data_IF_388278383845
#
_entry.id   IF_388278383845
#
_cell.length_a   1.000
_cell.length_b   1.000
_cell.length_c   1.000
_cell.angle_alpha   90.00
_cell.angle_beta   90.00
_cell.angle_gamma   90.00
#
_symmetry.space_group_name_H-M   'P 1'
#
loop_
_entity.id
_entity.type
_entity.pdbx_description
1 polymer ?
#
# COMPACT_ATOMS: atom_id res chain seq x y z
N UNK A 1 -15.78 4.95 22.80
CA UNK A 1 -14.53 5.63 21.48
C UNK A 1 -15.94 5.58 20.39
N UNK A 2 -15.75 6.15 19.58
CA UNK A 2 -16.64 6.16 18.32
C UNK A 2 -15.78 4.88 17.57
N UNK A 3 -16.16 4.23 16.39
CA UNK A 3 -16.23 3.34 15.61
C UNK A 3 -15.43 4.89 14.43
N UNK A 4 -14.33 4.47 13.40
CA UNK A 4 -14.25 5.36 12.67
C UNK A 4 -14.38 4.54 11.39
N UNK A 5 -14.39 5.03 10.24
CA UNK A 5 -14.80 4.55 8.84
C UNK A 5 -13.94 5.80 7.80
N UNK A 6 -12.63 5.29 7.82
CA UNK A 6 -11.27 5.78 6.99
C UNK A 6 -11.90 5.56 5.59
N UNK A 7 -11.47 6.47 4.71
CA UNK A 7 -11.81 6.15 2.98
C UNK A 7 -10.98 7.25 2.49
N UNK A 8 -10.08 6.59 1.71
CA UNK A 8 -8.67 7.19 0.88
C UNK A 8 -9.20 7.35 -0.92
N UNK A 9 -9.76 8.88 -1.49
CA UNK A 9 -10.32 8.54 -2.72
C UNK A 9 -9.24 9.97 -3.78
N UNK A 10 -8.64 9.74 -4.13
CA UNK A 10 -7.71 10.00 -4.94
C UNK A 10 -7.83 10.29 -6.64
N UNK A 11 -9.01 9.78 -6.66
CA UNK A 11 -9.73 10.32 -8.39
C UNK A 11 -11.29 10.87 -7.97
N UNK A 12 -11.40 11.35 -8.94
CA UNK A 12 -12.86 11.96 -9.11
C UNK A 12 -13.77 10.21 -9.38
N UNK A 13 -14.78 10.44 -8.37
CA UNK A 13 -16.04 9.67 -8.78
C UNK A 13 -16.86 9.97 -8.21
N UNK A 14 -18.06 10.33 -9.17
CA UNK A 14 -19.18 11.03 -8.78
C UNK A 14 -20.26 10.43 -7.89
N UNK A 15 -19.91 9.29 -7.72
CA UNK A 15 -21.11 8.59 -6.99
C UNK A 15 -20.56 8.07 -5.68
N UNK A 16 -19.00 8.56 -5.32
CA UNK A 16 -18.14 8.70 -4.17
C UNK A 16 -19.18 8.49 -3.04
N UNK A 17 -19.73 9.70 -2.96
CA UNK A 17 -21.03 9.96 -0.90
C UNK A 17 -22.03 9.08 -1.69
N UNK A 18 -22.34 8.56 -2.12
CA UNK A 18 -23.64 7.42 -2.03
C UNK A 18 -22.89 6.17 -1.80
N UNK A 19 -21.93 5.20 -2.34
CA UNK A 19 -21.15 4.67 -2.10
C UNK A 19 -20.66 4.53 -0.40
N UNK A 20 -19.64 5.54 -0.45
CA UNK A 20 -19.17 5.51 1.41
C UNK A 20 -20.51 5.25 2.61
N UNK A 21 -21.67 6.63 2.01
CA UNK A 21 -22.26 6.30 3.40
C UNK A 21 -23.34 5.10 2.91
N UNK A 22 -24.05 4.55 1.63
CA UNK A 22 -24.11 2.90 2.09
C UNK A 22 -23.31 2.10 2.76
N UNK A 23 -22.06 1.92 2.29
CA UNK A 23 -21.24 1.47 2.86
C UNK A 23 -21.19 1.24 4.29
N UNK A 24 -21.31 2.34 5.13
CA UNK A 24 -20.96 2.80 6.34
C UNK A 24 -22.47 2.20 7.02
N UNK A 25 -23.45 2.65 6.31
CA UNK A 25 -24.91 2.09 6.92
C UNK A 25 -24.92 0.67 6.92
N UNK A 26 -24.66 0.16 6.01
CA UNK A 26 -24.74 -1.51 5.75
C UNK A 26 -23.61 -2.19 7.18
N UNK A 27 -22.64 -1.48 7.29
CA UNK A 27 -21.47 -1.96 8.26
C UNK A 27 -22.14 -2.04 9.71
N UNK A 28 -22.78 -0.75 9.85
CA UNK A 28 -23.69 -0.39 10.90
C UNK A 28 -24.64 -1.33 11.21
N UNK A 29 -25.48 -1.33 10.22
CA UNK A 29 -26.49 -2.41 10.73
C UNK A 29 -26.36 -3.78 10.51
N UNK A 30 -25.17 -4.51 10.01
CA UNK A 30 -24.72 -5.76 9.51
C UNK A 30 -24.14 -6.10 11.55
N UNK A 31 -23.18 -5.59 12.21
CA UNK A 31 -22.92 -5.83 13.06
C UNK A 31 -23.62 -5.18 14.64
N UNK A 32 -24.78 -4.37 13.94
CA UNK A 32 -25.55 -3.69 15.36
C UNK A 32 -24.99 -3.07 16.24
N UNK A 33 -24.21 -2.34 15.44
CA UNK A 33 -23.34 -0.59 16.48
C UNK A 33 -24.04 -0.08 17.08
N UNK A 34 -23.74 -0.14 18.40
CA UNK A 34 -24.64 0.72 19.24
C UNK A 34 -23.68 1.88 19.87
N UNK A 35 -22.24 1.88 19.46
CA UNK A 35 -21.83 3.14 19.89
C UNK A 35 -22.04 4.17 18.20
N UNK A 36 -21.65 5.40 18.47
CA UNK A 36 -21.48 6.07 18.16
C UNK A 36 -19.81 6.03 16.71
N UNK A 37 -20.21 6.84 15.71
CA UNK A 37 -19.23 6.27 14.86
C UNK A 37 -18.75 8.30 14.30
N UNK A 38 -17.72 7.80 13.29
CA UNK A 38 -16.94 9.48 12.23
C UNK A 38 -16.18 8.24 11.63
N UNK A 39 -16.65 9.83 10.50
CA UNK A 39 -15.80 9.56 9.10
C UNK A 39 -14.68 10.07 9.08
N UNK A 40 -13.25 9.60 8.30
CA UNK A 40 -12.44 10.71 8.13
C UNK A 40 -12.92 10.49 6.24
N UNK A 41 -12.41 11.20 5.68
CA UNK A 41 -11.95 11.23 4.35
C UNK A 41 -10.67 12.05 4.24
N UNK A 42 -9.98 11.00 3.31
CA UNK A 42 -9.04 11.54 2.90
C UNK A 42 -8.86 11.88 1.33
N UNK A 43 -8.52 12.83 1.05
CA UNK A 43 -9.21 13.40 -0.30
C UNK A 43 -7.80 14.03 -1.17
N UNK A 44 -7.59 14.10 -2.48
CA UNK A 44 -6.50 14.47 -3.14
C UNK A 44 -6.23 16.26 -3.01
N UNK A 45 -7.89 17.24 -3.55
CA UNK A 45 -7.56 18.80 -3.35
C UNK A 45 -9.29 18.44 -3.12
N UNK A 46 -9.56 20.15 -3.02
CA UNK A 46 -10.89 20.60 -3.04
C UNK A 46 -11.66 20.90 -4.22
N UNK A 47 -11.52 20.65 -5.17
CA UNK A 47 -11.65 20.39 -6.31
C UNK A 47 -12.17 19.39 -6.49
N UNK A 48 -11.77 18.26 -6.17
CA UNK A 48 -11.91 16.56 -6.83
C UNK A 48 -13.84 16.38 -6.59
N UNK A 49 -13.89 16.02 -8.24
CA UNK A 49 -15.44 15.41 -8.45
C UNK A 49 -15.97 14.59 -7.55
N UNK A 50 -16.56 14.18 -6.71
CA UNK A 50 -17.11 13.57 -5.51
C UNK A 50 -18.78 13.26 -5.51
N UNK A 51 -18.96 13.69 -6.55
CA UNK A 51 -20.37 14.13 -6.92
C UNK A 51 -21.58 14.53 -6.01
N UNK A 52 -22.66 14.55 -5.53
CA UNK A 52 -23.55 15.43 -4.91
C UNK A 52 -23.96 14.98 -3.53
N UNK A 53 -23.21 15.98 -2.99
CA UNK A 53 -23.05 16.10 -1.29
C UNK A 53 -24.76 16.40 -0.76
N UNK A 54 -26.20 16.99 -1.28
CA UNK A 54 -26.67 17.28 -0.90
C UNK A 54 -27.70 16.11 0.00
N UNK A 55 -27.24 15.25 0.01
CA UNK A 55 -28.59 14.04 0.61
C UNK A 55 -27.62 14.15 2.43
N UNK A 56 -25.92 14.48 1.80
CA UNK A 56 -24.94 14.09 2.90
C UNK A 56 -24.69 14.78 4.16
N UNK A 57 -25.35 16.05 3.62
CA UNK A 57 -24.35 17.67 3.82
C UNK A 57 -24.43 17.48 5.58
N UNK A 58 -25.47 16.98 6.20
CA UNK A 58 -25.22 17.07 7.66
C UNK A 58 -24.48 15.68 8.70
N UNK A 59 -24.01 14.60 7.70
CA UNK A 59 -23.23 14.00 7.92
C UNK A 59 -21.48 14.43 7.62
N UNK A 60 -21.65 14.71 6.83
CA UNK A 60 -20.38 15.66 5.99
C UNK A 60 -20.16 16.98 7.11
N UNK A 61 -20.94 17.57 7.99
CA UNK A 61 -20.95 19.19 8.64
C UNK A 61 -20.44 18.41 10.19
N UNK A 62 -20.95 17.78 10.76
CA UNK A 62 -20.98 16.64 11.90
C UNK A 62 -20.35 15.74 11.95
N UNK A 63 -20.30 14.66 11.59
CA UNK A 63 -19.28 13.21 11.56
C UNK A 63 -18.13 13.08 11.05
N UNK A 64 -18.17 13.61 9.75
CA UNK A 64 -16.94 13.20 8.77
C UNK A 64 -15.87 14.59 8.41
N UNK A 65 -14.84 14.21 8.69
CA UNK A 65 -13.77 14.94 9.14
C UNK A 65 -12.96 15.05 7.62
N UNK A 66 -12.89 15.90 7.04
CA UNK A 66 -12.20 15.64 5.24
C UNK A 66 -10.85 16.32 5.46
N UNK A 67 -9.86 15.08 5.08
CA UNK A 67 -8.13 16.00 5.23
C UNK A 67 -8.06 15.80 3.55
N UNK A 68 -7.47 17.19 3.24
CA UNK A 68 -7.05 17.29 2.14
C UNK A 68 -5.51 17.27 1.41
N UNK A 69 -4.95 16.56 1.16
CA UNK A 69 -3.72 15.88 0.54
C UNK A 69 -2.92 17.52 0.35
N UNK A 70 -3.93 18.59 -0.73
CA UNK A 70 -2.95 19.72 -1.30
C UNK A 70 -3.17 20.83 0.11
N UNK A 71 -3.50 21.04 1.28
CA UNK A 71 -3.24 21.20 2.28
C UNK A 71 -2.39 21.09 2.78
N UNK A 72 -1.45 19.57 2.99
CA UNK A 72 -0.77 19.15 3.83
C UNK A 72 0.81 19.98 3.09
N UNK A 73 0.79 19.99 1.30
CA UNK A 73 2.08 20.18 0.62
C UNK A 73 2.97 21.54 1.26
N UNK A 74 2.31 22.57 2.30
CA UNK A 74 2.88 23.91 2.66
C UNK A 74 2.63 23.58 4.47
N UNK A 75 2.16 22.82 4.74
CA UNK A 75 1.40 22.68 6.65
C UNK A 75 3.37 22.66 7.22
N UNK A 76 3.03 22.55 8.23
CA UNK A 76 3.94 23.03 9.38
C UNK A 76 4.12 22.02 10.93
N UNK A 77 4.62 21.93 11.37
CA UNK A 77 4.38 21.35 13.09
C UNK A 77 3.62 19.79 12.78
N UNK A 78 3.68 19.07 11.64
CA UNK A 78 2.87 18.20 11.72
C UNK A 78 3.03 16.68 12.71
N UNK A 79 1.60 16.34 13.26
CA UNK A 79 2.33 14.76 13.64
C UNK A 79 2.82 14.13 12.81
N UNK A 80 3.69 12.68 13.38
CA UNK A 80 3.91 11.72 12.16
C UNK A 80 3.53 11.44 11.07
N UNK A 81 2.46 11.02 11.53
CA UNK A 81 1.19 10.22 10.45
C UNK A 81 0.76 11.49 9.54
N UNK A 82 0.58 12.32 9.72
CA UNK A 82 0.14 13.96 8.86
C UNK A 82 1.70 14.01 8.02
N UNK A 83 3.01 14.13 8.65
CA UNK A 83 3.96 13.88 8.14
C UNK A 83 4.29 12.95 6.50
N UNK A 84 3.91 11.69 7.35
CA UNK A 84 4.05 10.56 6.84
C UNK A 84 2.63 10.79 5.33
N UNK A 85 2.16 11.62 5.75
CA UNK A 85 0.96 11.36 4.63
C UNK A 85 1.60 12.87 3.42
N UNK A 86 2.19 13.74 3.94
CA UNK A 86 3.08 14.86 3.47
C UNK A 86 3.78 14.23 2.47
N UNK A 87 4.53 13.19 2.61
CA UNK A 87 5.60 12.94 1.68
C UNK A 87 4.91 12.20 0.39
N UNK A 88 3.84 12.21 0.40
CA UNK A 88 3.28 11.98 -0.94
C UNK A 88 2.67 13.12 -1.74
N UNK A 89 2.85 14.29 -1.41
CA UNK A 89 2.22 15.85 -2.17
C UNK A 89 3.40 16.68 -2.15
N UNK A 90 4.13 16.38 -1.29
CA UNK A 90 5.28 18.01 -1.64
C UNK A 90 5.96 17.81 -2.86
N UNK A 91 7.01 18.35 -2.97
CA UNK A 91 7.88 18.62 -4.30
C UNK A 91 8.97 16.94 -4.05
N UNK A 92 9.41 16.69 -5.05
CA UNK A 92 10.72 16.08 -5.43
C UNK A 92 11.60 16.44 -4.11
N UNK A 93 12.40 17.94 -4.81
CA UNK A 93 13.34 18.03 -3.93
C UNK A 93 13.22 18.12 -2.53
N UNK A 94 12.07 18.04 -2.20
CA UNK A 94 12.04 19.08 -0.39
C UNK A 94 11.80 17.08 0.21
N UNK A 95 11.35 16.56 -0.39
CA UNK A 95 11.51 15.19 -0.23
C UNK A 95 11.99 14.32 0.85
N UNK A 96 13.63 14.26 0.39
CA UNK A 96 14.57 13.74 1.00
C UNK A 96 14.60 14.41 2.76
N UNK A 97 14.48 15.90 2.66
CA UNK A 97 14.61 16.60 3.85
C UNK A 97 13.56 16.34 5.10
N UNK A 98 11.82 15.98 4.40
CA UNK A 98 10.96 15.79 5.19
C UNK A 98 10.92 14.34 5.23
N UNK A 99 11.10 13.60 4.69
CA UNK A 99 11.45 11.81 5.35
C UNK A 99 12.51 11.87 6.34
N UNK A 100 13.76 12.00 6.24
CA UNK A 100 14.75 12.34 7.26
C UNK A 100 14.03 13.26 8.67
N UNK A 101 12.92 13.95 8.75
CA UNK A 101 12.09 14.72 9.54
C UNK A 101 11.85 14.02 10.10
N UNK A 102 10.68 13.03 9.53
CA UNK A 102 9.90 12.38 9.90
C UNK A 102 10.94 10.82 10.50
N UNK A 103 11.70 10.52 10.03
CA UNK A 103 12.29 9.05 10.66
C UNK A 103 13.13 9.17 11.88
N UNK A 104 13.38 10.44 11.86
CA UNK A 104 14.21 11.17 13.18
C UNK A 104 13.02 11.52 14.52
N UNK A 105 11.69 11.95 13.75
CA UNK A 105 10.78 12.15 15.15
C UNK A 105 10.17 10.63 15.48
N UNK A 106 10.29 9.22 14.90
CA UNK A 106 9.70 8.10 15.01
C UNK A 106 10.54 7.42 15.38
N UNK A 107 12.38 7.99 15.33
CA UNK A 107 13.06 6.72 15.77
C UNK A 107 13.28 5.92 17.04
N UNK A 108 12.38 6.59 18.31
CA UNK A 108 12.42 5.86 19.49
C UNK A 108 10.52 5.54 19.52
N UNK A 109 10.09 5.12 18.89
CA UNK A 109 8.77 4.68 18.59
C UNK A 109 9.08 3.13 19.00
N UNK A 110 7.98 2.02 19.40
CA UNK A 110 8.15 0.91 19.37
C UNK A 110 7.73 0.31 17.80
N UNK A 111 6.85 0.98 16.84
CA UNK A 111 6.59 0.73 15.53
C UNK A 111 7.35 1.08 14.52
N UNK A 112 8.82 1.59 15.53
CA UNK A 112 9.68 2.63 14.06
C UNK A 112 9.65 1.67 12.46
N UNK A 113 10.45 0.15 12.52
CA UNK A 113 10.31 -0.35 11.66
C UNK A 113 9.06 -0.32 10.94
N UNK A 114 7.89 -0.47 11.63
CA UNK A 114 6.41 -0.30 10.26
C UNK A 114 6.49 0.89 9.42
N UNK A 115 6.63 1.97 10.79
CA UNK A 115 7.19 3.71 10.05
C UNK A 115 8.28 3.43 8.62
N UNK A 116 9.47 2.80 8.73
CA UNK A 116 10.48 3.31 7.51
C UNK A 116 9.65 2.35 6.57
N UNK A 117 8.86 0.98 6.94
CA UNK A 117 8.18 0.66 5.52
C UNK A 117 7.00 1.43 4.75
N UNK A 118 6.69 2.27 5.64
CA UNK A 118 5.77 3.14 5.08
C UNK A 118 6.21 4.25 4.53
N UNK A 119 7.33 4.42 5.07
CA UNK A 119 8.30 5.67 4.05
C UNK A 119 8.90 4.82 2.80
N UNK A 120 9.75 4.23 2.77
CA UNK A 120 10.15 3.11 1.48
C UNK A 120 9.33 3.61 0.68
N UNK A 121 7.74 2.28 1.10
CA UNK A 121 6.72 2.65 0.02
C UNK A 121 6.76 3.51 -0.56
N UNK A 122 6.60 4.77 0.02
CA UNK A 122 5.82 5.92 -0.46
C UNK A 122 7.13 6.18 -1.43
N UNK A 123 8.07 6.58 -0.60
CA UNK A 123 9.58 7.10 -1.52
C UNK A 123 9.64 6.36 -3.19
N UNK A 124 9.46 5.03 -2.86
CA UNK A 124 9.78 3.99 -4.10
C UNK A 124 8.48 4.56 -4.89
N UNK A 125 7.26 4.66 -4.87
CA UNK A 125 5.95 5.68 -5.45
C UNK A 125 6.41 6.52 -6.28
N UNK A 126 7.09 7.26 -5.13
CA UNK A 126 7.25 8.70 -5.72
C UNK A 126 8.56 9.08 -6.41
N UNK A 127 9.02 8.44 -6.35
CA UNK A 127 10.87 7.86 -7.38
C UNK A 127 11.15 6.52 -7.92
N UNK A 128 9.64 6.12 -9.03
CA UNK A 128 10.13 5.28 -9.71
C UNK A 128 11.39 4.79 -10.37
N UNK A 129 12.16 5.60 -10.91
CA UNK A 129 13.30 6.22 -11.79
C UNK A 129 14.80 5.31 -10.35
N UNK A 130 14.55 5.50 -9.28
CA UNK A 130 15.27 4.99 -7.97
C UNK A 130 15.63 3.74 -8.00
N UNK A 131 16.48 3.27 -7.41
CA UNK A 131 16.48 2.15 -6.80
C UNK A 131 16.67 1.98 -5.40
N UNK A 132 16.07 0.84 -4.59
CA UNK A 132 15.72 0.66 -3.27
C UNK A 132 17.55 1.23 -2.88
N UNK A 133 18.40 0.77 -3.47
CA UNK A 133 20.03 1.45 -2.77
C UNK A 133 19.67 2.94 -2.70
N UNK A 134 19.58 3.36 -3.89
CA UNK A 134 19.47 5.17 -4.50
C UNK A 134 18.34 5.71 -3.19
N UNK A 135 17.34 5.18 -2.77
CA UNK A 135 16.47 5.82 -2.06
C UNK A 135 17.14 5.86 -0.58
N UNK A 136 17.88 4.69 -0.13
CA UNK A 136 18.70 4.58 1.36
C UNK A 136 19.74 5.26 0.88
N UNK A 137 20.59 5.93 -0.12
CA UNK A 137 21.44 6.80 0.13
C UNK A 137 21.22 7.98 -0.22
N UNK A 138 19.78 8.40 -0.50
CA UNK A 138 19.73 9.93 0.22
C UNK A 138 19.92 10.82 1.48
N UNK A 139 20.59 11.66 1.58
CA UNK A 139 20.76 12.42 2.62
C UNK A 139 19.44 12.05 3.28
N UNK A 140 20.09 11.52 4.63
CA UNK A 140 19.24 11.39 6.15
C UNK A 140 18.65 9.83 5.93
N UNK A 141 18.46 9.41 5.00
CA UNK A 141 17.15 7.93 5.17
C UNK A 141 18.54 6.49 5.65
N UNK A 142 19.95 6.70 5.86
CA UNK A 142 20.73 5.91 6.18
C UNK A 142 21.14 5.41 7.99
N UNK A 143 19.74 4.88 7.72
CA UNK A 143 19.55 3.90 8.95
C UNK A 143 20.21 2.57 8.08
N UNK A 144 21.14 1.83 9.24
CA UNK A 144 21.84 0.71 9.40
C UNK A 144 21.15 -0.63 8.94
N UNK A 145 19.88 -0.57 9.37
CA UNK A 145 19.02 -1.84 9.49
C UNK A 145 17.78 -2.03 8.88
N UNK A 146 17.60 -1.44 7.30
CA UNK A 146 16.73 -1.50 6.65
C UNK A 146 16.34 -3.02 5.74
N UNK A 147 17.41 -3.78 5.58
CA UNK A 147 17.17 -4.82 5.05
C UNK A 147 16.00 -5.66 5.34
N UNK A 148 15.15 -5.55 6.58
CA UNK A 148 14.32 -6.42 7.32
C UNK A 148 12.86 -5.49 6.52
N UNK A 149 12.82 -4.94 5.67
CA UNK A 149 11.61 -3.90 5.88
C UNK A 149 10.37 -5.04 5.04
N UNK A 150 8.99 -5.25 5.47
CA UNK A 150 7.89 -5.86 4.72
C UNK A 150 7.49 -6.08 3.08
N UNK A 151 7.69 -4.28 2.75
CA UNK A 151 7.44 -3.87 1.71
C UNK A 151 8.63 -4.48 0.78
N UNK A 152 10.12 -4.63 0.89
CA UNK A 152 10.99 -5.37 1.01
C UNK A 152 10.86 -6.72 0.78
N UNK A 153 10.71 -7.41 1.58
CA UNK A 153 9.82 -8.85 1.01
C UNK A 153 8.80 -9.14 0.36
N UNK A 154 7.92 -8.06 0.33
CA UNK A 154 6.56 -8.03 -1.33
C UNK A 154 7.59 -7.89 -2.46
N UNK A 155 7.79 -6.92 -2.32
CA UNK A 155 8.61 -6.53 -3.67
C UNK A 155 9.33 -7.79 -4.66
N UNK A 156 10.45 -8.05 -3.34
CA UNK A 156 11.10 -9.06 -3.53
C UNK A 156 10.37 -10.45 -4.33
N UNK A 157 9.46 -11.00 -3.57
CA UNK A 157 8.84 -11.75 -3.67
C UNK A 157 8.34 -11.75 -5.21
N UNK A 158 7.53 -10.53 -4.96
CA UNK A 158 6.79 -10.42 -6.95
C UNK A 158 7.34 -10.23 -8.21
N UNK A 159 8.96 -9.39 -7.79
CA UNK A 159 10.19 -9.96 -9.20
C UNK A 159 10.08 -11.29 -9.01
N UNK A 160 10.24 -12.26 -7.92
CA UNK A 160 10.68 -13.44 -7.84
C UNK A 160 10.12 -14.37 -8.94
N UNK A 161 8.70 -14.05 -8.25
CA UNK A 161 7.32 -14.54 -8.65
C UNK A 161 7.27 -14.39 -10.50
N UNK A 162 7.57 -13.17 -11.20
CA UNK A 162 7.16 -13.04 -12.40
C UNK A 162 8.15 -13.31 -13.08
N UNK A 163 9.43 -13.76 -12.34
CA UNK A 163 10.78 -14.09 -12.89
C UNK A 163 10.61 -15.94 -13.28
N UNK A 164 10.09 -16.33 -12.38
CA UNK A 164 10.15 -17.69 -12.30
C UNK A 164 8.66 -18.32 -13.20
N UNK A 165 7.59 -16.89 -13.42
CA UNK A 165 6.50 -17.32 -14.03
C UNK A 165 7.42 -17.21 -15.81
N UNK A 166 7.83 -16.02 -15.86
CA UNK A 166 8.49 -16.14 -17.70
C UNK A 166 9.21 -17.00 -17.81
N UNK A 167 10.25 -17.53 -17.11
CA UNK A 167 11.19 -18.96 -17.14
C UNK A 167 10.25 -20.48 -17.51
N UNK A 168 8.97 -20.14 -16.64
CA UNK A 168 8.25 -21.45 -17.22
C UNK A 168 7.61 -21.29 -18.21
N UNK A 169 7.03 -19.94 -18.45
CA UNK A 169 6.39 -19.34 -19.55
C UNK A 169 7.12 -20.08 -21.12
N UNK A 170 8.60 -19.31 -20.92
CA UNK A 170 9.62 -19.99 -22.02
C UNK A 170 9.70 -21.15 -22.06
N UNK A 171 9.82 -22.25 -21.22
CA UNK A 171 10.27 -23.48 -20.81
C UNK A 171 9.38 -24.27 -21.25
N UNK A 172 8.47 -24.34 -20.38
CA UNK A 172 7.29 -25.33 -20.90
C UNK A 172 6.15 -24.82 -21.51
N UNK A 173 5.72 -23.55 -21.94
CA UNK A 173 4.91 -22.89 -22.84
C UNK A 173 3.74 -22.20 -21.65
N UNK A 174 2.86 -21.48 -22.08
CA UNK A 174 1.73 -20.29 -21.98
C UNK A 174 1.61 -20.66 -20.48
N UNK A 175 1.62 -20.07 -19.37
CA UNK A 175 0.86 -20.18 -18.00
C UNK A 175 -0.34 -19.33 -17.94
N UNK A 176 -1.29 -19.90 -18.21
CA UNK A 176 -2.61 -19.21 -17.65
C UNK A 176 -2.72 -18.33 -16.43
N UNK A 177 -3.88 -17.53 -16.46
CA UNK A 177 -3.66 -16.83 -15.43
C UNK A 177 -3.94 -17.87 -13.80
N UNK A 178 -4.68 -18.36 -13.88
CA UNK A 178 -4.82 -19.19 -12.84
C UNK A 178 -3.59 -19.71 -12.10
N UNK A 179 -2.51 -20.24 -13.21
CA UNK A 179 -1.29 -20.96 -12.06
C UNK A 179 -0.59 -19.73 -12.35
N UNK A 180 -0.72 -18.38 -12.71
CA UNK A 180 0.31 -17.09 -12.31
C UNK A 180 -0.87 -16.67 -11.01
N UNK A 181 -1.50 -16.68 -10.47
CA UNK A 181 -1.98 -16.19 -9.57
C UNK A 181 -1.77 -17.18 -8.51
N UNK A 182 -1.48 -18.92 -8.84
CA UNK A 182 -0.87 -19.43 -7.34
C UNK A 182 0.19 -19.24 -7.38
N UNK A 183 1.26 -19.11 -8.25
CA UNK A 183 2.77 -18.67 -8.27
C UNK A 183 3.20 -17.54 -7.53
N UNK A 184 1.95 -16.49 -7.66
CA UNK A 184 2.25 -15.18 -7.11
C UNK A 184 1.67 -15.51 -5.53
N UNK A 185 1.15 -16.46 -5.07
CA UNK A 185 1.34 -16.73 -4.50
C UNK A 185 1.73 -17.63 -3.21
N UNK A 186 3.04 -17.90 -3.58
CA UNK A 186 3.83 -18.70 -2.89
C UNK A 186 4.52 -17.83 -1.91
N UNK A 187 5.26 -18.56 -0.40
CA UNK A 187 6.32 -18.14 0.09
C UNK A 187 7.51 -17.77 -0.79
N UNK A 188 8.42 -16.75 -0.12
CA UNK A 188 9.77 -16.60 -0.49
C UNK A 188 10.69 -17.88 -1.24
N UNK A 189 10.58 -19.16 0.41
CA UNK A 189 11.08 -20.34 0.39
C UNK A 189 10.20 -21.04 -0.48
N UNK A 190 9.25 -21.34 -0.99
CA UNK A 190 8.52 -22.12 -2.16
C UNK A 190 8.91 -21.58 -3.60
N UNK A 191 8.77 -20.45 -3.51
CA UNK A 191 9.76 -19.38 -4.94
C UNK A 191 11.20 -20.02 -5.12
N UNK A 192 11.91 -20.03 -4.14
CA UNK A 192 13.37 -20.60 -4.21
C UNK A 192 13.00 -22.41 -5.06
N UNK A 193 12.03 -22.95 -4.02
CA UNK A 193 12.34 -24.19 -4.42
C UNK A 193 11.27 -24.71 -5.69
N UNK A 194 10.59 -24.05 -6.24
CA UNK A 194 10.27 -24.01 -7.50
C UNK A 194 11.24 -23.27 -8.79
N UNK A 195 12.22 -22.47 -8.22
CA UNK A 195 13.25 -21.90 -8.77
C UNK A 195 14.15 -23.14 -9.33
N UNK A 196 14.43 -24.00 -8.29
CA UNK A 196 15.47 -25.30 -8.31
C UNK A 196 14.42 -26.46 -9.26
N UNK A 197 13.41 -26.67 -8.82
CA UNK A 197 12.56 -27.71 -9.23
C UNK A 197 11.97 -27.04 -10.95
N UNK A 198 11.66 -26.18 -11.26
CA UNK A 198 11.51 -25.57 -12.84
C UNK A 198 12.95 -26.31 -13.98
N UNK A 199 13.94 -25.90 -13.16
CA UNK A 199 15.07 -27.12 -14.33
C UNK A 199 14.83 -28.41 -14.67
N UNK A 200 14.21 -29.00 -14.06
CA UNK A 200 13.71 -30.52 -14.03
C UNK A 200 12.42 -30.39 -15.06
N UNK A 201 11.64 -29.78 -14.96
CA UNK A 201 9.94 -29.55 -15.85
C UNK A 201 10.37 -29.46 -17.10
N UNK A 202 9.42 -30.52 -17.63
CA UNK A 202 9.85 -30.97 -19.09
C UNK A 202 8.30 -30.46 -20.40
N UNK A 203 7.13 -30.25 -19.28
CA UNK A 203 5.46 -29.84 -19.47
C UNK A 203 4.79 -29.26 -18.50
N UNK A 204 4.08 -28.69 -18.95
CA UNK A 204 2.57 -27.87 -17.68
C UNK A 204 2.05 -28.95 -17.19
N UNK A 205 1.97 -30.10 -16.90
CA UNK A 205 1.83 -30.68 -15.94
C UNK A 205 2.76 -31.39 -14.40
N UNK A 206 3.95 -31.03 -15.23
CA UNK A 206 5.09 -30.82 -14.29
C UNK A 206 4.66 -30.10 -12.71
N UNK A 207 4.83 -28.57 -13.29
CA UNK A 207 4.38 -27.94 -12.34
C UNK A 207 3.19 -27.84 -11.44
N UNK A 208 1.93 -28.25 -12.16
CA UNK A 208 1.04 -28.75 -11.90
C UNK A 208 0.79 -29.80 -10.49
N UNK A 209 1.96 -30.69 -10.97
CA UNK A 209 1.78 -32.09 -9.90
C UNK A 209 3.12 -31.31 -8.42
N UNK A 210 3.41 -30.16 -9.30
CA UNK A 210 4.85 -29.86 -8.26
C UNK A 210 3.73 -28.86 -7.14
N UNK A 211 2.83 -27.72 -7.53
CA UNK A 211 1.87 -27.05 -6.68
C UNK A 211 1.25 -27.97 -5.83
N UNK A 212 0.83 -29.21 -6.94
CA UNK A 212 -0.07 -29.96 -5.76
C UNK A 212 0.55 -30.73 -4.29
N UNK A 213 1.59 -31.04 -5.37
CA UNK A 213 2.24 -32.00 -4.02
C UNK A 213 2.82 -31.23 -2.51
N UNK A 214 2.86 -29.19 -2.84
CA UNK A 214 3.48 -28.71 -1.82
C UNK A 214 2.53 -27.66 -1.11
N UNK A 215 1.02 -28.03 -1.34
CA UNK A 215 -0.42 -27.66 -0.89
C UNK A 215 -0.77 -28.20 -0.22
N UNK A 216 -0.07 -28.86 0.70
CA UNK A 216 -0.55 -29.48 2.67
C UNK A 216 0.10 -28.89 3.14
#
# INVERSE_FOLDING_TARGET
MPIIFIEAQMQPDAGFYGRFFAEVHVYLHQYQVVRSWRGLLILASRQQELGVDVPYRLYLKQQVQKLYLEDLATAVNLSPGLALLQLIVIETSQTAEAAQSLVQSVANTPDFTQWLDLIEAILGNKFPDLSLEEIRKMPGLQAEDLSHTRFYQDVFREGESQMIIRQLDYKIGTIDVSLESQIKSLSSEQLDLLGKALLDFQNISDLQAWLVARHL
#
